data_IF_412229281261
#
_entry.id   IF_412229281261
#
_cell.length_a   1.000
_cell.length_b   1.000
_cell.length_c   1.000
_cell.angle_alpha   90.00
_cell.angle_beta   90.00
_cell.angle_gamma   90.00
#
_symmetry.space_group_name_H-M   'P 1'
#
loop_
_entity.id
_entity.type
_entity.pdbx_description
1 polymer ?
#
# COMPACT_ATOMS: atom_id res chain seq x y z
N UNK A 1 18.53 -43.44 20.42
CA UNK A 1 17.34 -43.52 20.35
C UNK A 1 16.34 -41.89 20.43
N UNK A 2 16.48 -41.20 22.01
CA UNK A 2 15.85 -40.24 22.24
C UNK A 2 16.05 -38.43 21.57
N UNK A 3 17.28 -38.73 20.89
CA UNK A 3 17.68 -37.59 19.98
C UNK A 3 16.80 -37.05 18.82
N UNK A 4 16.37 -38.33 18.32
CA UNK A 4 15.64 -38.11 16.70
C UNK A 4 14.05 -37.99 17.58
N UNK A 5 13.41 -38.17 18.79
CA UNK A 5 11.75 -38.04 19.09
C UNK A 5 12.25 -36.91 19.56
N UNK A 6 12.98 -35.81 20.01
CA UNK A 6 13.75 -34.50 20.73
C UNK A 6 12.83 -33.62 19.28
N UNK A 7 14.06 -34.25 18.04
CA UNK A 7 14.08 -33.46 17.19
C UNK A 7 12.38 -33.38 16.55
N UNK A 8 11.87 -34.57 16.18
CA UNK A 8 10.47 -35.07 15.37
C UNK A 8 9.66 -33.63 16.28
N UNK A 9 9.90 -34.16 17.73
CA UNK A 9 8.17 -32.68 18.19
C UNK A 9 9.27 -31.21 18.23
N UNK A 10 10.40 -30.80 18.36
CA UNK A 10 10.61 -29.52 17.71
C UNK A 10 10.16 -29.47 16.68
N UNK A 11 10.11 -29.96 14.90
CA UNK A 11 9.73 -29.42 14.36
C UNK A 11 8.55 -29.53 14.05
N UNK A 12 7.73 -30.53 14.53
CA UNK A 12 5.96 -30.54 14.68
C UNK A 12 5.98 -29.47 15.60
N UNK A 13 6.29 -28.49 16.52
CA UNK A 13 6.16 -27.47 17.49
C UNK A 13 6.45 -26.22 16.45
N UNK A 14 7.20 -26.34 15.65
CA UNK A 14 7.88 -25.22 14.43
C UNK A 14 6.58 -25.12 13.29
N UNK A 15 6.17 -26.28 12.97
CA UNK A 15 5.22 -26.17 11.68
C UNK A 15 3.60 -25.99 12.11
N UNK A 16 3.48 -26.11 13.94
CA UNK A 16 2.19 -25.23 14.37
C UNK A 16 2.45 -23.95 14.68
N UNK A 17 3.36 -23.78 14.87
CA UNK A 17 4.03 -21.78 15.12
C UNK A 17 3.87 -21.01 13.21
N UNK A 18 4.25 -21.99 12.64
CA UNK A 18 4.11 -21.57 11.19
C UNK A 18 2.95 -21.90 10.54
N UNK A 19 1.83 -22.34 11.15
CA UNK A 19 0.56 -22.73 10.20
C UNK A 19 -0.23 -21.93 10.78
N UNK A 20 -0.31 -21.19 12.51
CA UNK A 20 -1.14 -20.37 13.05
C UNK A 20 -0.56 -19.02 12.79
N UNK A 21 0.68 -18.70 12.29
CA UNK A 21 0.85 -16.72 11.31
C UNK A 21 0.55 -17.15 10.00
N UNK A 22 0.36 -18.53 9.49
CA UNK A 22 -0.26 -18.36 7.70
C UNK A 22 -1.48 -18.41 7.87
N UNK A 23 -2.40 -18.94 8.95
CA UNK A 23 -3.86 -18.48 8.67
C UNK A 23 -4.18 -17.52 9.61
N UNK A 24 -3.31 -16.50 10.07
CA UNK A 24 -3.65 -15.48 10.93
C UNK A 24 -3.64 -14.47 9.51
N UNK A 25 -2.59 -14.74 8.39
CA UNK A 25 -2.30 -13.73 7.82
C UNK A 25 -3.85 -13.69 6.51
N UNK A 26 -3.95 -15.21 6.59
CA UNK A 26 -4.76 -15.70 5.25
C UNK A 26 -6.43 -15.33 5.57
N UNK A 27 -6.90 -15.25 7.08
CA UNK A 27 -7.80 -13.87 7.27
C UNK A 27 -7.84 -12.77 7.57
N UNK A 28 -6.87 -12.39 7.71
CA UNK A 28 -6.97 -11.24 7.65
C UNK A 28 -6.88 -10.82 5.92
N UNK A 29 -5.98 -11.18 4.80
CA UNK A 29 -6.34 -10.79 3.54
C UNK A 29 -7.47 -11.10 3.02
N UNK A 30 -8.28 -12.35 3.82
CA UNK A 30 -9.69 -12.23 3.26
C UNK A 30 -10.63 -11.45 3.68
N UNK A 31 -10.30 -11.03 4.96
CA UNK A 31 -10.97 -9.22 5.22
C UNK A 31 -10.75 -7.94 4.37
N UNK A 32 -9.71 -8.31 3.89
CA UNK A 32 -9.51 -6.86 3.08
C UNK A 32 -10.46 -7.40 1.84
N UNK A 33 -10.91 -8.03 1.27
CA UNK A 33 -11.22 -8.48 0.21
C UNK A 33 -13.47 -8.37 0.32
N UNK A 34 -13.35 -8.19 1.48
CA UNK A 34 -14.68 -7.59 1.84
C UNK A 34 -14.64 -6.14 2.00
N UNK A 35 -13.94 -5.56 2.11
CA UNK A 35 -13.42 -4.01 1.77
C UNK A 35 -14.20 -3.31 0.53
N UNK A 36 -14.75 -2.02 0.47
CA UNK A 36 -14.77 -1.25 -0.64
C UNK A 36 -13.55 -1.01 -1.25
N UNK A 37 -13.24 -0.94 -2.77
CA UNK A 37 -11.94 -0.53 -2.80
C UNK A 37 -11.46 1.16 -3.07
N UNK A 38 -10.05 1.31 -2.32
CA UNK A 38 -10.05 2.49 -2.17
C UNK A 38 -9.42 3.15 -3.37
N UNK A 39 -9.66 3.09 -4.58
CA UNK A 39 -9.22 3.48 -5.64
C UNK A 39 -9.72 4.48 -6.54
N UNK A 40 -9.33 5.23 -7.03
CA UNK A 40 -9.74 6.03 -8.20
C UNK A 40 -9.51 5.54 -9.72
N UNK A 41 -10.67 5.87 -10.56
CA UNK A 41 -10.60 5.28 -11.51
C UNK A 41 -10.70 6.31 -12.59
N UNK A 42 -8.98 6.60 -12.45
CA UNK A 42 -8.59 7.07 -14.07
C UNK A 42 -8.33 6.62 -15.25
N UNK A 43 -9.31 8.09 -16.16
CA UNK A 43 -9.55 8.70 -16.38
C UNK A 43 -10.89 9.11 -16.53
N UNK A 44 -11.90 8.25 -15.65
CA UNK A 44 -12.96 8.72 -15.54
C UNK A 44 -13.82 9.25 -13.94
N UNK A 45 -12.79 8.75 -13.10
CA UNK A 45 -12.84 9.71 -11.95
C UNK A 45 -11.61 10.26 -11.14
N UNK A 46 -11.73 11.75 -11.74
CA UNK A 46 -10.78 12.71 -10.82
C UNK A 46 -10.24 13.26 -9.68
N UNK A 47 -9.47 13.01 -9.18
CA UNK A 47 -8.67 13.11 -7.70
C UNK A 47 -8.93 14.68 -7.91
N UNK A 48 -9.10 15.03 -6.14
CA UNK A 48 -9.50 16.57 -6.50
C UNK A 48 -8.24 17.33 -5.70
N UNK A 49 -7.63 18.29 -6.60
CA UNK A 49 -6.28 18.86 -6.44
C UNK A 49 -6.17 19.71 -5.17
N UNK A 50 -5.08 19.23 -4.43
CA UNK A 50 -4.83 20.23 -3.07
C UNK A 50 -4.27 21.58 -3.46
N UNK A 51 -5.45 22.88 -2.36
CA UNK A 51 -5.34 24.03 -3.25
C UNK A 51 -3.85 24.99 -3.33
N UNK A 52 -2.36 24.24 -2.85
CA UNK A 52 -1.01 24.68 -3.59
C UNK A 52 -0.62 23.89 -4.39
N UNK A 53 -1.46 22.92 -5.03
CA UNK A 53 -0.91 22.11 -6.12
C UNK A 53 -0.29 22.96 -7.27
N UNK A 54 1.28 22.67 -7.11
CA UNK A 54 1.56 23.18 -8.50
C UNK A 54 1.36 22.36 -9.68
N UNK A 55 0.26 22.55 -10.41
CA UNK A 55 0.34 22.16 -11.83
C UNK A 55 0.53 23.17 -13.03
N UNK A 56 -0.16 23.36 -14.31
CA UNK A 56 0.79 23.58 -15.18
C UNK A 56 0.89 25.39 -14.35
N UNK A 57 1.86 26.36 -15.23
CA UNK A 57 2.11 27.35 -14.62
C UNK A 57 1.10 28.53 -16.04
N UNK A 58 -0.04 29.20 -15.40
CA UNK A 58 -0.60 30.02 -16.08
C UNK A 58 0.34 31.31 -16.30
N UNK A 59 0.28 32.00 -18.09
CA UNK A 59 1.45 33.01 -18.16
C UNK A 59 0.33 33.94 -18.40
N UNK A 60 0.42 35.13 -17.78
CA UNK A 60 -0.33 36.42 -18.41
C UNK A 60 0.50 37.60 -18.65
N UNK A 61 0.42 37.22 -20.18
CA UNK A 61 1.54 38.19 -21.01
C UNK A 61 1.19 39.69 -20.49
N UNK A 62 0.02 40.37 -20.36
CA UNK A 62 0.24 41.70 -20.25
C UNK A 62 0.49 42.19 -18.78
N UNK A 63 0.54 41.47 -17.85
CA UNK A 63 1.85 41.30 -16.47
C UNK A 63 3.27 41.16 -16.82
N UNK A 64 3.81 40.77 -17.66
CA UNK A 64 5.17 40.41 -18.16
C UNK A 64 5.79 42.13 -18.53
N UNK A 65 6.68 42.51 -17.66
CA UNK A 65 7.76 43.55 -17.72
C UNK A 65 8.96 42.82 -18.45
N UNK A 66 9.56 42.12 -18.57
CA UNK A 66 10.82 41.76 -19.24
C UNK A 66 12.03 41.53 -17.95
N UNK A 67 11.42 41.52 -16.66
CA UNK A 67 12.37 41.65 -15.55
C UNK A 67 13.56 40.36 -15.51
N UNK A 68 13.59 39.42 -16.55
CA UNK A 68 14.18 38.35 -15.97
C UNK A 68 14.13 37.57 -15.27
N UNK A 69 13.49 37.43 -13.87
CA UNK A 69 12.99 36.95 -12.53
C UNK A 69 12.98 35.59 -12.53
N UNK A 70 11.99 35.44 -13.60
CA UNK A 70 11.35 34.01 -13.87
C UNK A 70 11.79 32.66 -13.85
#
# INVERSE_FOLDING_TARGET
MFPMVTGFMSYGQQTIRATRYIGQSFITTLSHTNRLPITIHYPYEKSITPERFRGRIHFEFDKCIACEVC
#
